data_IF_211018048848
#
_entry.id   IF_211018048848
#
_cell.length_a   1.000
_cell.length_b   1.000
_cell.length_c   1.000
_cell.angle_alpha   90.00
_cell.angle_beta   90.00
_cell.angle_gamma   90.00
#
_symmetry.space_group_name_H-M   'P 1'
#
loop_
_entity.id
_entity.type
_entity.pdbx_description
1 polymer ?
#
# COMPACT_ATOMS: atom_id res chain seq x y z
N UNK A 1 -10.39 9.29 17.47
CA UNK A 1 -10.79 7.88 16.25
C UNK A 1 -10.98 8.69 14.63
N UNK A 2 -10.59 8.45 13.67
CA UNK A 2 -10.60 8.59 12.86
C UNK A 2 -11.73 7.79 12.17
N UNK A 3 -12.41 7.86 11.44
CA UNK A 3 -13.56 7.13 10.66
C UNK A 3 -12.69 6.26 9.73
N UNK A 4 -12.89 5.23 9.24
CA UNK A 4 -12.65 4.63 8.33
C UNK A 4 -13.20 5.27 7.10
N UNK A 5 -11.88 5.46 6.17
CA UNK A 5 -12.50 5.94 4.66
C UNK A 5 -12.91 4.88 3.94
N UNK A 6 -14.01 4.73 3.68
CA UNK A 6 -15.13 3.56 2.70
C UNK A 6 -14.22 3.52 1.81
N UNK A 7 -14.78 2.72 0.63
CA UNK A 7 -13.89 1.66 -0.33
C UNK A 7 -14.05 3.40 -1.60
N UNK A 8 -15.46 3.40 -1.98
CA UNK A 8 -15.44 4.73 -2.77
C UNK A 8 -14.84 5.64 -2.59
N UNK A 9 -15.01 6.41 -1.29
CA UNK A 9 -13.99 7.71 -1.06
C UNK A 9 -12.79 7.31 -1.25
N UNK A 10 -12.20 5.76 -0.63
CA UNK A 10 -10.60 5.56 -1.07
C UNK A 10 -10.27 5.53 -2.28
N UNK A 11 -11.29 5.09 -3.11
CA UNK A 11 -10.85 4.83 -5.08
C UNK A 11 -10.63 6.19 -5.17
N UNK A 12 -11.62 7.37 -4.80
CA UNK A 12 -11.86 8.40 -5.81
C UNK A 12 -10.60 9.46 -5.72
N UNK A 13 -9.50 9.23 -3.97
CA UNK A 13 -8.39 10.17 -3.82
C UNK A 13 -7.75 8.84 -4.38
N UNK A 14 -7.67 7.86 -4.64
CA UNK A 14 -6.57 7.17 -5.11
C UNK A 14 -6.45 7.57 -6.74
N UNK A 15 -7.18 7.50 -7.73
CA UNK A 15 -7.65 8.48 -8.77
C UNK A 15 -6.99 9.56 -8.87
N UNK A 16 -7.72 10.50 -7.71
CA UNK A 16 -6.58 11.78 -7.66
C UNK A 16 -5.16 11.85 -7.50
N UNK A 17 -4.59 11.20 -7.15
CA UNK A 17 -3.46 11.06 -6.81
C UNK A 17 -2.31 10.50 -8.13
N UNK A 18 -3.16 9.51 -8.87
CA UNK A 18 -2.57 8.96 -10.19
C UNK A 18 -2.56 10.13 -11.26
N UNK A 19 -3.48 10.62 -11.24
CA UNK A 19 -3.70 11.96 -12.01
C UNK A 19 -2.94 12.77 -11.48
N UNK A 20 -2.13 13.19 -9.99
CA UNK A 20 -1.52 13.89 -10.69
C UNK A 20 -1.31 14.90 -9.33
N UNK A 21 -2.73 15.03 -9.14
CA UNK A 21 -3.80 16.25 -8.08
C UNK A 21 -4.14 15.56 -6.68
N UNK A 22 -3.34 15.61 -5.93
CA UNK A 22 -3.11 14.68 -4.81
C UNK A 22 -4.61 15.81 -3.64
N UNK A 23 -5.80 15.23 -3.19
CA UNK A 23 -6.06 16.23 -2.31
C UNK A 23 -5.71 16.65 -1.12
N UNK A 24 -5.55 17.71 -0.66
CA UNK A 24 -4.94 18.22 0.88
C UNK A 24 -5.03 17.17 1.81
N UNK A 25 -3.52 17.11 2.41
CA UNK A 25 -3.16 16.00 3.52
C UNK A 25 -2.69 14.99 2.83
N UNK A 26 -2.64 14.39 1.70
CA UNK A 26 -2.24 13.82 0.55
C UNK A 26 -0.59 13.55 0.23
N UNK A 27 -0.12 15.12 0.13
CA UNK A 27 1.01 15.44 -0.26
C UNK A 27 2.00 14.68 -0.20
N UNK A 28 2.18 13.68 1.10
CA UNK A 28 3.63 12.71 1.07
C UNK A 28 3.29 11.64 0.62
N UNK A 29 1.80 11.63 0.72
CA UNK A 29 1.24 10.17 0.17
C UNK A 29 1.87 9.88 -1.32
N UNK A 30 1.42 10.92 -2.13
CA UNK A 30 2.19 11.41 -3.53
C UNK A 30 3.27 11.23 -3.72
N UNK A 31 4.18 11.95 -2.90
CA UNK A 31 5.77 12.29 -3.46
C UNK A 31 6.17 10.69 -2.70
N UNK A 32 5.35 9.86 -2.28
CA UNK A 32 5.99 8.44 -1.44
C UNK A 32 5.38 7.61 -2.89
N UNK A 33 4.27 7.50 -3.66
CA UNK A 33 3.83 7.56 -4.85
C UNK A 33 4.95 7.69 -6.32
N UNK A 34 5.15 8.62 -6.22
CA UNK A 34 5.95 9.01 -7.22
C UNK A 34 7.32 8.38 -7.36
N UNK A 35 8.16 8.03 -5.83
CA UNK A 35 9.07 7.07 -5.78
C UNK A 35 9.07 6.03 -6.09
N UNK A 36 7.75 5.23 -5.72
CA UNK A 36 7.78 4.03 -5.90
C UNK A 36 7.46 3.83 -7.43
N UNK A 37 6.68 4.56 -8.24
CA UNK A 37 6.36 4.96 -9.79
C UNK A 37 8.18 4.64 -10.37
N UNK A 38 9.28 5.72 -9.77
CA UNK A 38 10.31 5.33 -10.39
C UNK A 38 10.67 4.19 -10.01
N UNK A 39 10.74 3.15 -9.15
CA UNK A 39 11.44 2.29 -8.31
C UNK A 39 10.79 0.89 -9.08
N UNK A 40 9.28 1.04 -9.65
CA UNK A 40 9.12 -0.65 -9.77
C UNK A 40 8.60 0.34 -11.40
N UNK A 41 8.42 -0.33 -12.21
CA UNK A 41 7.92 -0.54 -13.82
C UNK A 41 6.59 -1.60 -13.56
N UNK A 42 5.35 -1.14 -13.58
CA UNK A 42 4.39 -1.87 -13.25
C UNK A 42 2.50 -0.97 -14.08
N UNK A 43 1.76 -1.72 -13.99
CA UNK A 43 0.30 -1.03 -14.65
C UNK A 43 -0.03 0.07 -13.61
N UNK A 44 -1.10 1.07 -14.01
CA UNK A 44 -1.53 1.70 -13.37
C UNK A 44 -2.19 0.44 -11.69
N UNK A 45 -3.16 0.21 -12.36
CA UNK A 45 -4.59 -0.72 -11.47
C UNK A 45 -3.73 -1.13 -10.82
N UNK A 46 -2.08 -1.49 -10.63
CA UNK A 46 -1.37 -1.78 -9.61
C UNK A 46 -0.92 -0.90 -8.46
N UNK A 47 -0.92 0.05 -9.22
CA UNK A 47 -0.73 1.72 -8.28
C UNK A 47 -2.16 2.12 -7.68
N UNK A 48 -3.02 2.09 -8.36
CA UNK A 48 -4.56 2.28 -8.55
C UNK A 48 -4.86 1.16 -6.70
N UNK A 49 -4.53 -0.29 -6.84
CA UNK A 49 -4.95 -0.90 -5.92
C UNK A 49 -4.44 -0.43 -4.63
N UNK A 50 -2.33 -0.37 -4.44
CA UNK A 50 -1.96 -0.24 -3.59
C UNK A 50 -2.32 1.20 -2.68
N UNK A 51 -2.37 1.86 -3.51
CA UNK A 51 -2.95 3.46 -3.04
C UNK A 51 -4.45 3.51 -2.04
N UNK A 52 -5.34 2.73 -2.66
CA UNK A 52 -6.61 2.65 -1.65
C UNK A 52 -6.57 1.70 -0.91
N UNK A 53 -5.79 0.53 -0.77
CA UNK A 53 -5.09 -0.19 0.52
C UNK A 53 -4.59 0.71 1.69
N UNK A 54 -4.07 1.75 1.09
CA UNK A 54 -3.21 2.85 2.24
C UNK A 54 -4.16 3.77 2.58
N UNK A 55 -5.17 3.75 1.87
CA UNK A 55 -6.20 5.06 1.70
C UNK A 55 -6.90 4.68 3.04
N UNK A 56 -7.81 3.12 2.61
CA UNK A 56 -8.77 2.11 3.50
C UNK A 56 -7.53 2.41 4.80
N UNK A 57 -6.77 2.21 4.90
CA UNK A 57 -5.90 2.30 6.64
C UNK A 57 -5.34 0.91 6.45
N UNK A 58 -3.79 1.45 5.94
CA UNK A 58 -2.85 0.28 7.01
C UNK A 58 -2.41 0.12 8.11
N UNK A 59 -2.29 -0.63 8.68
CA UNK A 59 -2.18 -0.57 10.35
C UNK A 59 -0.71 -1.24 10.74
N UNK A 60 0.12 -0.39 11.36
CA UNK A 60 0.92 -1.20 12.06
C UNK A 60 0.98 -1.85 13.23
N UNK A 61 0.94 -3.28 13.30
CA UNK A 61 0.56 -3.75 14.57
C UNK A 61 2.02 -4.58 15.29
N UNK A 62 2.92 -4.38 14.45
CA UNK A 62 4.68 -4.58 15.25
C UNK A 62 5.70 -3.69 14.79
N UNK A 63 6.94 -4.01 14.85
CA UNK A 63 7.86 -3.65 14.19
C UNK A 63 8.24 -4.07 13.11
N UNK A 64 8.18 -4.99 11.97
CA UNK A 64 8.44 -5.24 11.04
C UNK A 64 7.04 -6.33 10.49
N UNK A 65 5.41 -5.08 11.07
CA UNK A 65 4.39 -6.22 10.92
C UNK A 65 3.45 -4.78 10.76
N UNK A 66 2.61 -5.81 9.65
CA UNK A 66 1.39 -4.69 8.76
C UNK A 66 0.17 -5.51 8.33
N UNK A 67 -1.07 -4.55 8.91
CA UNK A 67 -1.98 -5.19 8.56
C UNK A 67 -2.39 -4.64 7.32
N UNK A 68 -3.06 -4.95 6.35
CA UNK A 68 -3.35 -4.48 4.98
C UNK A 68 -4.50 -4.94 5.04
N UNK A 69 -5.65 -3.70 4.63
CA UNK A 69 -7.09 -4.12 3.67
C UNK A 69 -7.27 -5.04 2.55
N UNK A 70 -8.30 -5.79 2.58
CA UNK A 70 -8.52 -6.31 1.52
C UNK A 70 -9.25 -5.32 0.61
N UNK A 71 -9.50 -5.60 -1.10
CA UNK A 71 -10.09 -4.70 -1.32
C UNK A 71 -11.16 -5.52 -2.48
N UNK A 72 -12.24 -5.17 -3.35
CA UNK A 72 -12.94 -6.23 -4.02
C UNK A 72 -11.98 -6.97 -5.41
N UNK A 73 -12.00 -8.68 -5.32
CA UNK A 73 -10.79 -9.12 -5.78
C UNK A 73 -9.85 -9.95 -5.07
N UNK A 74 -10.01 -9.36 -3.87
CA UNK A 74 -9.54 -10.19 -3.14
C UNK A 74 -10.35 -11.27 -2.32
N UNK A 75 -9.09 -12.36 -1.59
CA UNK A 75 -10.05 -13.47 -1.06
C UNK A 75 -10.35 -13.21 0.85
N UNK A 76 -9.78 -12.19 1.09
CA UNK A 76 -9.44 -11.75 2.58
C UNK A 76 -10.11 -10.37 2.68
N UNK A 77 -10.93 -10.12 4.11
CA UNK A 77 -10.82 -8.76 4.28
C UNK A 77 -9.03 -8.44 4.95
N UNK A 78 -8.49 -9.08 5.20
CA UNK A 78 -7.29 -8.41 5.66
C UNK A 78 -5.75 -9.26 5.68
N UNK A 79 -4.79 -8.71 5.08
CA UNK A 79 -3.84 -9.51 4.67
C UNK A 79 -2.30 -9.21 5.87
N UNK A 80 -1.89 -9.98 6.30
CA UNK A 80 -0.24 -9.74 7.24
C UNK A 80 0.62 -9.69 5.62
N UNK A 81 1.31 -8.36 5.99
CA UNK A 81 2.99 -7.91 5.42
C UNK A 81 3.84 -8.24 6.73
N UNK A 82 5.12 -8.68 6.72
CA UNK A 82 6.11 -8.89 7.76
C UNK A 82 6.96 -8.69 6.79
N UNK A 83 8.25 -7.98 7.47
CA UNK A 83 9.68 -7.77 6.84
C UNK A 83 10.10 -9.20 8.08
N UNK A 84 11.05 -9.71 6.76
CA UNK A 84 11.98 -10.58 7.55
C UNK A 84 12.93 -10.41 7.86
N UNK A 85 13.65 -11.31 8.80
CA UNK A 85 14.98 -10.76 9.64
C UNK A 85 16.13 -10.03 8.46
N UNK A 86 15.80 -11.11 7.76
CA UNK A 86 17.07 -10.99 6.05
C UNK A 86 16.59 -9.51 5.24
N UNK A 87 15.40 -8.53 5.74
CA UNK A 87 14.96 -7.84 5.33
C UNK A 87 14.16 -7.69 3.85
N UNK A 88 13.58 -9.01 3.11
CA UNK A 88 12.48 -9.33 2.94
C UNK A 88 11.16 -9.06 3.02
N UNK A 89 10.16 -8.47 2.14
CA UNK A 89 8.75 -8.38 2.60
C UNK A 89 8.29 -9.71 2.18
N UNK A 90 7.44 -10.14 3.00
CA UNK A 90 6.73 -11.30 3.07
C UNK A 90 4.99 -10.85 3.14
N UNK A 91 4.52 -11.25 2.14
CA UNK A 91 2.82 -11.35 2.36
C UNK A 91 2.03 -12.49 2.46
N UNK A 92 1.40 -13.09 3.47
CA UNK A 92 0.60 -14.22 3.50
C UNK A 92 -0.26 -14.52 2.10
N UNK A 93 -0.92 -13.01 1.28
CA UNK A 93 -1.13 -13.37 -0.35
C UNK A 93 -0.35 -14.04 -0.93
N UNK A 94 1.13 -14.41 -0.84
CA UNK A 94 2.02 -15.46 -1.63
C UNK A 94 1.84 -17.12 -1.40
N UNK A 95 1.15 -17.64 -0.26
CA UNK A 95 0.96 -18.81 0.33
C UNK A 95 -0.30 -19.34 -0.34
N UNK A 96 -1.35 -18.35 -1.15
CA UNK A 96 -2.62 -18.58 -1.14
C UNK A 96 -3.14 -18.08 -2.18
N UNK A 97 -3.06 -19.26 -3.36
CA UNK A 97 -3.47 -19.24 -4.61
C UNK A 97 -2.29 -18.69 -5.61
N UNK A 98 -1.53 -19.18 -6.90
CA UNK A 98 -0.59 -18.70 -7.77
C UNK A 98 0.61 -18.47 -6.85
N UNK A 99 1.28 -19.80 -5.66
CA UNK A 99 2.36 -18.99 -5.22
C UNK A 99 3.52 -18.76 -5.99
N UNK A 100 3.71 -19.40 -6.84
CA UNK A 100 5.26 -19.97 -7.62
C UNK A 100 5.33 -18.26 -8.60
N UNK A 101 4.16 -18.20 -9.09
CA UNK A 101 4.53 -16.79 -9.50
C UNK A 101 4.69 -15.46 -9.36
N UNK A 102 4.00 -15.68 -8.10
CA UNK A 102 3.94 -14.39 -6.94
C UNK A 102 4.85 -14.31 -6.12
N UNK A 103 5.73 -15.51 -5.89
CA UNK A 103 6.62 -15.11 -4.53
C UNK A 103 7.75 -14.10 -5.78
N UNK A 104 7.83 -14.47 -6.83
CA UNK A 104 8.97 -13.49 -7.93
C UNK A 104 8.77 -11.43 -8.08
N UNK A 105 7.72 -11.42 -7.14
CA UNK A 105 7.00 -10.20 -7.77
C UNK A 105 6.36 -9.65 -6.96
N UNK A 106 6.64 -8.01 -6.57
CA UNK A 106 5.99 -7.34 -5.35
C UNK A 106 4.49 -7.40 -5.43
N UNK A 107 3.53 -7.58 -4.40
CA UNK A 107 1.98 -7.48 -4.46
C UNK A 107 1.75 -6.47 -4.11
N UNK A 108 0.57 -6.25 -4.25
CA UNK A 108 0.04 -4.75 -4.07
C UNK A 108 -0.47 -4.25 -2.29
N UNK A 109 -0.33 -5.63 -1.57
CA UNK A 109 0.10 -5.69 0.08
C UNK A 109 1.07 -4.79 0.05
N UNK A 110 2.16 -5.56 -0.59
CA UNK A 110 3.64 -5.11 -0.22
C UNK A 110 3.94 -3.80 -0.31
N UNK A 111 2.82 -3.17 -1.80
CA UNK A 111 3.26 -2.05 -2.28
C UNK A 111 2.49 -0.89 -1.39
N UNK A 112 1.43 -1.24 -0.50
CA UNK A 112 0.77 -0.64 0.18
C UNK A 112 2.08 -0.08 1.61
N UNK A 113 2.46 -1.12 1.63
CA UNK A 113 3.20 -0.90 3.13
C UNK A 113 5.23 -0.20 2.68
N UNK A 114 4.88 -0.43 1.90
CA UNK A 114 6.80 0.54 1.10
C UNK A 114 5.53 1.95 1.05
N UNK A 115 4.40 2.00 0.69
CA UNK A 115 3.89 3.83 0.61
C UNK A 115 3.96 3.98 1.73
N UNK A 116 3.09 3.34 2.90
CA UNK A 116 3.04 3.77 4.30
C UNK A 116 4.19 3.88 4.73
N UNK A 117 5.34 3.73 4.77
CA UNK A 117 6.64 3.14 5.54
C UNK A 117 7.34 4.61 4.76
N UNK A 118 7.44 5.04 3.71
CA UNK A 118 7.80 6.29 3.13
C UNK A 118 6.96 7.55 3.16
N UNK A 119 5.90 7.45 3.44
CA UNK A 119 5.04 8.83 3.41
C UNK A 119 5.08 8.91 5.33
N UNK A 120 5.47 7.66 5.77
CA UNK A 120 5.65 8.89 7.51
C UNK A 120 6.88 8.48 7.66
N UNK A 121 8.06 8.49 6.77
CA UNK A 121 9.10 8.95 6.83
C UNK A 121 9.43 10.47 6.63
N UNK A 122 8.72 10.09 5.50
CA UNK A 122 8.76 12.19 4.77
C UNK A 122 7.69 13.05 5.62
N UNK A 123 6.84 12.15 6.32
CA UNK A 123 6.13 13.22 7.31
C UNK A 123 6.60 13.46 9.13
N UNK A 124 8.00 12.61 9.16
CA UNK A 124 9.01 12.76 9.87
C UNK A 124 10.26 13.77 9.73
N UNK A 125 10.14 13.99 8.51
CA UNK A 125 11.62 14.77 8.05
C UNK A 125 11.25 16.24 7.79
N UNK A 126 9.49 16.59 7.44
CA UNK A 126 9.22 17.71 6.91
C UNK A 126 8.55 18.05 8.44
N UNK A 127 8.45 17.93 9.80
CA UNK A 127 7.77 18.27 10.97
C UNK A 127 9.21 18.46 11.47
#
# INVERSE_FOLDING_TARGET
MQGRVDLETAMGIARRILAGEPPPGYEELYAAYLELKVTFDKPTSWYFRALTRVIMGVRRVGKRHWLVPGIPGDRYPVYNVWLSKEGKYVCDCYGRAYGDRRSKMICTHVAAVLLVRRRDELKRLLR
#
